data_IF_208814356770
#
_entry.id   IF_208814356770
#
_cell.length_a   1.000
_cell.length_b   1.000
_cell.length_c   1.000
_cell.angle_alpha   90.00
_cell.angle_beta   90.00
_cell.angle_gamma   90.00
#
_symmetry.space_group_name_H-M   'P 1'
#
loop_
_entity.id
_entity.type
_entity.pdbx_description
1 polymer ?
#
# COMPACT_ATOMS: atom_id res chain seq x y z
N UNK A 1 -45.21 -0.32 56.19
CA UNK A 1 -44.73 -0.46 55.30
C UNK A 1 -43.42 -0.02 54.42
N UNK A 2 -42.65 -0.89 54.37
CA UNK A 2 -41.30 -0.96 54.19
C UNK A 2 -41.12 -0.75 52.53
N UNK A 3 -41.29 0.61 51.66
CA UNK A 3 -40.58 0.56 50.40
C UNK A 3 -39.44 -0.55 49.96
N UNK A 4 -39.49 -1.23 49.17
CA UNK A 4 -38.03 -1.75 49.24
C UNK A 4 -37.59 -1.28 47.64
N UNK A 5 -36.81 -0.49 47.20
CA UNK A 5 -36.55 0.66 46.37
C UNK A 5 -35.31 -0.94 45.66
N UNK A 6 -35.57 -1.52 44.96
CA UNK A 6 -34.51 -2.04 43.77
C UNK A 6 -34.10 -1.41 42.80
N UNK A 7 -32.71 -1.18 43.01
CA UNK A 7 -31.67 -0.42 41.81
C UNK A 7 -31.23 -1.17 41.04
N UNK A 8 -31.72 -1.20 39.69
CA UNK A 8 -31.24 -2.28 38.46
C UNK A 8 -29.96 -1.55 37.87
N UNK A 9 -28.81 -2.34 38.43
CA UNK A 9 -27.84 -1.95 38.17
C UNK A 9 -27.60 -2.41 36.68
N UNK A 10 -27.57 -0.99 35.68
CA UNK A 10 -27.60 -1.64 34.17
C UNK A 10 -25.82 -1.67 33.97
N UNK A 11 -25.79 -3.20 33.70
CA UNK A 11 -24.32 -3.29 33.43
C UNK A 11 -24.18 -3.48 31.65
N UNK A 12 -23.59 -2.17 31.44
CA UNK A 12 -23.30 -1.68 29.89
C UNK A 12 -21.93 -2.70 29.69
N UNK A 13 -22.15 -3.94 29.17
CA UNK A 13 -21.40 -4.70 28.34
C UNK A 13 -20.66 -4.37 27.11
N UNK A 14 -19.67 -3.25 27.53
CA UNK A 14 -19.24 -2.52 26.29
C UNK A 14 -18.43 -3.74 25.67
N UNK A 15 -18.86 -4.48 24.43
CA UNK A 15 -18.15 -4.79 23.62
C UNK A 15 -16.85 -4.60 22.50
N UNK A 16 -15.92 -4.25 23.90
CA UNK A 16 -14.42 -4.36 22.71
C UNK A 16 -14.08 -5.41 21.31
N UNK A 17 -14.60 -4.66 20.48
CA UNK A 17 -14.33 -5.19 18.90
C UNK A 17 -12.94 -5.07 18.75
N UNK A 18 -12.52 -6.42 18.92
CA UNK A 18 -10.82 -6.12 18.49
C UNK A 18 -10.94 -6.34 17.06
N UNK A 19 -10.48 -5.02 16.81
CA UNK A 19 -10.33 -4.42 15.56
C UNK A 19 -8.72 -5.50 15.29
N UNK A 20 -8.74 -6.60 14.40
CA UNK A 20 -7.45 -7.26 14.21
C UNK A 20 -6.86 -6.42 13.67
N UNK A 21 -5.55 -6.08 13.95
CA UNK A 21 -4.12 -5.48 13.37
C UNK A 21 -3.78 -6.21 12.08
N UNK A 22 -3.43 -5.19 10.73
CA UNK A 22 -3.81 -5.54 9.97
C UNK A 22 -3.17 -4.30 8.87
N UNK A 23 -2.56 -4.83 7.88
CA UNK A 23 -1.48 -4.02 6.53
C UNK A 23 -2.88 -3.64 5.55
N UNK A 24 -3.39 -2.98 5.40
CA UNK A 24 -3.97 -2.82 3.97
C UNK A 24 -4.08 -1.91 3.09
N UNK A 25 -3.51 -2.23 1.56
CA UNK A 25 -3.79 -1.19 0.65
C UNK A 25 -4.38 -0.63 -0.40
N UNK A 26 -4.43 0.13 -0.45
CA UNK A 26 -5.53 1.13 -0.96
C UNK A 26 -5.35 2.17 -1.82
N UNK A 27 -6.43 2.85 -2.83
CA UNK A 27 -5.75 3.71 -4.08
C UNK A 27 -5.45 3.36 -5.41
N UNK A 28 -4.85 1.76 -5.21
CA UNK A 28 -3.81 1.53 -6.68
C UNK A 28 -4.31 1.63 -7.68
N UNK A 29 -3.07 2.05 -8.36
CA UNK A 29 -3.60 2.68 -9.73
C UNK A 29 -1.85 2.88 -10.15
N UNK A 30 -1.48 2.12 -11.87
CA UNK A 30 -0.21 2.62 -12.40
C UNK A 30 -0.54 3.08 -13.55
N UNK A 31 0.43 4.22 -13.84
CA UNK A 31 0.71 4.92 -14.80
C UNK A 31 1.54 3.75 -16.07
N UNK A 32 0.83 4.34 -16.81
CA UNK A 32 1.13 3.09 -18.15
C UNK A 32 2.36 4.29 -19.13
N UNK A 33 3.46 4.21 -18.92
CA UNK A 33 4.82 4.94 -19.52
C UNK A 33 5.26 4.22 -21.02
N UNK A 34 5.54 5.12 -21.92
CA UNK A 34 6.46 4.75 -23.39
C UNK A 34 7.23 3.47 -23.14
N UNK A 35 7.60 2.92 -24.19
CA UNK A 35 8.84 1.37 -23.88
C UNK A 35 8.33 0.61 -22.88
N UNK A 36 7.17 -0.08 -22.89
CA UNK A 36 6.78 -0.93 -21.85
C UNK A 36 7.43 -0.90 -20.40
N UNK A 37 7.12 0.58 -19.70
CA UNK A 37 7.29 0.80 -18.72
C UNK A 37 5.83 0.97 -17.69
N UNK A 38 6.12 1.30 -16.70
CA UNK A 38 4.85 1.44 -15.56
C UNK A 38 5.03 1.91 -14.69
N UNK A 39 4.83 2.93 -13.78
CA UNK A 39 4.54 2.48 -12.36
C UNK A 39 3.50 2.93 -11.67
N UNK A 40 3.78 2.33 -10.43
CA UNK A 40 2.50 1.80 -9.53
C UNK A 40 2.20 2.89 -8.29
N UNK A 41 1.37 3.33 -8.15
CA UNK A 41 0.84 4.14 -6.82
C UNK A 41 -0.02 3.59 -6.17
N UNK A 42 0.16 3.63 -4.48
CA UNK A 42 -1.07 3.15 -3.82
C UNK A 42 -0.69 3.68 -2.12
N UNK A 43 -1.78 3.31 -1.61
CA UNK A 43 -1.65 3.50 -0.08
C UNK A 43 -1.61 2.52 0.48
N UNK A 44 -0.79 2.85 1.95
CA UNK A 44 -0.40 1.33 2.60
C UNK A 44 -0.63 1.66 4.23
N UNK A 45 -1.63 1.71 4.56
CA UNK A 45 -2.10 1.87 6.16
C UNK A 45 -1.63 0.80 6.76
N UNK A 46 -0.96 0.61 8.33
CA UNK A 46 -0.46 -0.38 9.45
C UNK A 46 -1.37 0.04 10.30
N UNK A 47 -2.32 -0.41 10.96
CA UNK A 47 -2.69 -0.44 11.69
C UNK A 47 -1.80 -1.61 13.41
N UNK A 48 -0.73 -1.98 13.44
CA UNK A 48 -0.26 -2.53 14.08
C UNK A 48 0.73 -1.55 14.87
N UNK A 49 0.71 -2.03 16.17
CA UNK A 49 1.74 -1.44 17.25
C UNK A 49 3.10 -1.26 16.64
N UNK A 50 3.26 -2.07 16.01
CA UNK A 50 5.03 -2.27 15.60
C UNK A 50 5.09 -1.72 13.83
N UNK A 51 6.50 -0.96 13.35
CA UNK A 51 6.50 -0.69 11.92
C UNK A 51 7.00 -2.03 11.33
N UNK A 52 6.18 -1.96 9.79
CA UNK A 52 6.62 -2.68 8.94
C UNK A 52 7.65 -2.19 7.93
N UNK A 53 8.35 -3.17 6.98
CA UNK A 53 8.89 -2.72 5.77
C UNK A 53 8.57 -3.32 4.33
N UNK A 54 7.85 -2.71 3.24
CA UNK A 54 6.99 -3.13 2.14
C UNK A 54 8.85 -3.44 1.75
N UNK A 55 9.29 -4.76 1.53
CA UNK A 55 10.29 -5.13 0.93
C UNK A 55 10.99 -5.77 -0.77
N UNK A 56 9.90 -5.67 -1.01
CA UNK A 56 10.01 -6.11 -2.42
C UNK A 56 8.52 -6.17 -3.02
N UNK A 57 8.38 -6.08 -4.39
CA UNK A 57 7.25 -6.09 -5.36
C UNK A 57 7.39 -6.73 -6.24
N UNK A 58 6.38 -7.97 -6.84
CA UNK A 58 6.53 -8.68 -7.92
C UNK A 58 5.34 -8.37 -8.96
N UNK A 59 5.36 -8.86 -10.29
CA UNK A 59 4.15 -8.79 -11.26
C UNK A 59 4.49 -9.80 -12.21
N UNK A 60 3.65 -10.85 -12.63
CA UNK A 60 3.81 -11.69 -13.61
C UNK A 60 3.63 -10.69 -15.08
N UNK A 61 2.90 -9.72 -15.16
CA UNK A 61 2.75 -8.57 -16.47
C UNK A 61 3.69 -7.59 -16.40
N UNK A 62 5.67 -7.82 -15.90
CA UNK A 62 6.77 -7.36 -16.26
C UNK A 62 7.50 -8.00 -15.61
N UNK A 63 8.54 -7.97 -16.56
CA UNK A 63 10.13 -8.52 -16.61
C UNK A 63 10.81 -7.81 -14.84
N UNK A 64 10.50 -7.19 -14.24
CA UNK A 64 11.53 -6.28 -13.59
C UNK A 64 10.47 -5.01 -13.17
N UNK A 65 10.42 -5.37 -11.43
CA UNK A 65 9.60 -4.63 -10.52
C UNK A 65 10.64 -4.46 -9.10
N UNK A 66 10.56 -3.08 -9.27
CA UNK A 66 11.75 -2.10 -8.22
C UNK A 66 10.98 -1.44 -7.29
N UNK A 67 11.26 -1.20 -5.89
CA UNK A 67 10.95 -0.01 -5.67
C UNK A 67 11.52 1.13 -5.81
N UNK A 68 11.02 2.21 -5.87
CA UNK A 68 11.77 3.66 -6.32
C UNK A 68 11.33 4.91 -5.42
N UNK A 69 12.53 5.86 -5.23
CA UNK A 69 12.31 7.39 -4.83
C UNK A 69 12.90 8.14 -5.64
N UNK A 70 11.39 9.29 -5.75
CA UNK A 70 11.90 10.20 -6.69
C UNK A 70 12.52 11.53 -5.63
N UNK A 71 13.36 11.58 -5.61
CA UNK A 71 13.98 13.15 -4.87
C UNK A 71 14.24 13.95 -5.66
N UNK A 72 13.80 15.18 -5.77
CA UNK A 72 13.93 16.76 -6.41
C UNK A 72 15.17 17.56 -5.68
N UNK A 73 16.41 17.58 -5.92
CA UNK A 73 17.66 18.70 -4.85
C UNK A 73 18.20 19.39 -5.85
N UNK A 74 17.94 21.16 -5.99
CA UNK A 74 18.43 22.15 -6.65
C UNK A 74 17.99 21.45 -7.94
N UNK A 75 17.16 21.41 -8.25
CA UNK A 75 16.32 22.02 -9.85
C UNK A 75 16.51 20.29 -10.60
N UNK A 76 17.46 19.19 -9.64
CA UNK A 76 17.79 18.00 -10.37
C UNK A 76 16.75 16.91 -9.29
N UNK A 77 15.36 16.07 -10.46
CA UNK A 77 15.43 14.66 -10.68
C UNK A 77 15.95 13.99 -10.81
N UNK A 78 16.10 12.93 -9.36
CA UNK A 78 16.89 11.45 -9.66
C UNK A 78 15.58 10.75 -8.96
N UNK A 79 15.93 9.40 -9.35
CA UNK A 79 15.35 8.33 -9.03
C UNK A 79 16.22 7.53 -8.00
N UNK A 80 15.98 7.22 -7.13
CA UNK A 80 16.94 6.01 -6.21
C UNK A 80 16.00 4.51 -5.95
N UNK A 81 17.01 4.12 -6.91
CA UNK A 81 16.39 2.22 -5.83
C UNK A 81 16.80 1.49 -4.38
N UNK A 82 15.08 1.54 -3.80
CA UNK A 82 15.08 1.14 -2.18
C UNK A 82 15.39 -0.22 -2.05
N UNK A 83 16.73 -0.43 -1.95
CA UNK A 83 17.63 -2.48 -2.04
C UNK A 83 16.62 -2.36 -0.80
N UNK A 84 16.40 -1.80 0.34
CA UNK A 84 16.10 -1.85 1.22
C UNK A 84 14.59 -2.16 1.80
N UNK A 85 13.51 -1.63 0.82
CA UNK A 85 12.16 -1.28 0.78
C UNK A 85 12.23 -0.08 1.27
N UNK A 86 11.02 0.03 1.82
CA UNK A 86 9.91 1.35 2.55
C UNK A 86 9.75 1.30 3.64
N UNK A 87 9.93 1.92 5.08
CA UNK A 87 9.41 1.91 6.07
C UNK A 87 8.28 2.20 5.97
N UNK A 88 7.15 1.41 7.04
CA UNK A 88 5.62 1.34 7.10
C UNK A 88 5.44 2.06 8.86
N UNK A 89 5.62 3.30 9.33
CA UNK A 89 5.35 3.19 10.69
C UNK A 89 4.36 2.43 11.34
N UNK A 90 4.22 2.30 12.67
CA UNK A 90 3.29 2.00 13.58
C UNK A 90 2.28 2.81 13.68
N UNK A 91 0.48 2.20 13.40
CA UNK A 91 -0.29 3.04 13.80
C UNK A 91 -0.32 4.11 12.71
N UNK A 92 -0.03 3.93 11.26
CA UNK A 92 0.56 4.86 10.54
C UNK A 92 0.37 4.67 8.54
N UNK A 93 0.82 5.69 8.20
CA UNK A 93 -0.08 5.38 6.71
C UNK A 93 2.20 5.74 5.78
N UNK A 94 1.87 5.08 4.24
CA UNK A 94 2.54 5.29 3.49
C UNK A 94 1.69 5.81 2.53
N UNK A 95 2.09 6.96 1.57
CA UNK A 95 1.59 7.20 -0.15
C UNK A 95 2.62 6.98 -1.06
N UNK A 96 2.39 6.05 -1.62
CA UNK A 96 3.62 5.92 -3.50
C UNK A 96 2.72 6.75 -4.21
N UNK A 97 3.00 7.71 -4.45
CA UNK A 97 2.47 8.57 -5.04
C UNK A 97 3.37 9.34 -6.00
N UNK A 98 2.91 10.07 -7.82
CA UNK A 98 4.15 10.58 -8.32
C UNK A 98 4.69 11.79 -7.80
N UNK A 99 6.23 11.74 -8.02
CA UNK A 99 6.98 12.74 -7.39
C UNK A 99 7.64 12.22 -5.81
N UNK A 100 7.33 10.84 -5.56
CA UNK A 100 7.68 9.96 -4.23
C UNK A 100 8.21 8.65 -4.36
N UNK A 101 7.84 7.75 -3.26
CA UNK A 101 7.45 6.87 -3.66
C UNK A 101 7.28 5.98 -4.60
N UNK A 102 7.61 5.23 -5.52
CA UNK A 102 6.43 4.69 -6.60
C UNK A 102 7.13 2.62 -6.98
N UNK A 103 6.58 2.47 -7.37
CA UNK A 103 6.97 1.36 -7.55
C UNK A 103 6.91 1.10 -9.04
N UNK A 104 8.19 0.65 -9.74
CA UNK A 104 8.78 0.68 -10.88
C UNK A 104 8.66 -0.89 -11.66
N UNK A 105 7.76 -0.38 -12.80
CA UNK A 105 7.68 -1.69 -13.64
C UNK A 105 8.05 -1.76 -14.97
N UNK A 106 9.20 -2.72 -15.12
CA UNK A 106 9.36 -2.63 -17.03
C UNK A 106 9.51 -4.09 -17.90
N UNK A 107 9.62 -3.53 -18.77
CA UNK A 107 9.18 -5.04 -19.35
C UNK A 107 7.66 -5.01 -19.57
N UNK A 108 7.23 -4.62 -19.04
CA UNK A 108 5.34 -4.62 -19.36
C UNK A 108 5.02 -5.50 -20.55
N UNK A 109 3.97 -6.43 -20.50
CA UNK A 109 3.76 -6.99 -21.47
C UNK A 109 3.43 -5.97 -22.75
N UNK A 110 2.92 -6.16 -24.03
CA UNK A 110 3.04 -5.58 -25.20
C UNK A 110 1.50 -5.20 -25.65
N UNK A 111 0.64 -6.22 -24.99
CA UNK A 111 -0.42 -6.18 -25.78
C UNK A 111 -1.59 -5.22 -24.22
N UNK A 112 -0.75 -4.75 -23.30
CA UNK A 112 -1.37 -4.24 -22.33
C UNK A 112 -1.92 -3.01 -22.51
N UNK A 113 -3.09 -2.07 -22.50
CA UNK A 113 -3.67 -1.00 -22.77
C UNK A 113 -4.07 -0.14 -21.90
N UNK A 114 -4.78 0.80 -21.92
CA UNK A 114 -5.24 1.84 -20.99
C UNK A 114 -6.41 0.94 -20.39
N UNK A 115 -6.58 0.96 -19.88
CA UNK A 115 -8.27 0.65 -18.93
C UNK A 115 -7.55 -1.15 -18.32
N UNK A 116 -6.56 -1.82 -18.90
CA UNK A 116 -6.10 -2.95 -18.40
C UNK A 116 -6.02 -3.48 -16.88
N UNK A 117 -6.26 -3.91 -16.46
CA UNK A 117 -5.72 -4.66 -15.05
C UNK A 117 -4.66 -5.23 -14.92
N UNK A 118 -3.69 -4.91 -14.00
CA UNK A 118 -2.10 -5.50 -14.18
C UNK A 118 -1.99 -6.63 -12.49
N UNK A 119 -1.70 -7.65 -12.16
CA UNK A 119 -1.24 -8.36 -11.13
C UNK A 119 0.38 -7.64 -10.23
N UNK A 120 0.06 -7.29 -9.06
CA UNK A 120 1.26 -6.64 -8.48
C UNK A 120 1.06 -7.16 -7.16
N UNK A 121 2.01 -8.27 -6.58
CA UNK A 121 2.45 -9.06 -5.13
C UNK A 121 3.11 -8.20 -4.44
N UNK A 122 3.02 -7.67 -3.36
CA UNK A 122 3.88 -6.44 -2.10
C UNK A 122 3.98 -7.72 -1.03
N UNK A 123 5.54 -7.77 -0.73
CA UNK A 123 6.01 -8.64 0.10
C UNK A 123 6.06 -7.63 1.43
N UNK A 124 5.82 -7.92 2.47
CA UNK A 124 5.92 -7.46 3.63
C UNK A 124 6.80 -8.09 4.55
N UNK A 125 7.93 -7.51 5.19
CA UNK A 125 8.76 -8.04 6.14
C UNK A 125 8.41 -8.98 7.39
N UNK A 126 7.09 -7.90 7.75
CA UNK A 126 6.57 -9.25 8.94
C UNK A 126 4.96 -9.56 8.57
N UNK A 127 4.56 -9.28 7.70
CA UNK A 127 2.52 -9.50 7.06
C UNK A 127 2.86 -10.64 6.13
N UNK A 128 1.79 -10.76 6.04
CA UNK A 128 1.62 -11.28 4.57
C UNK A 128 1.58 -10.34 3.51
N UNK A 129 1.74 -11.53 2.50
CA UNK A 129 1.92 -10.38 0.94
C UNK A 129 0.55 -10.12 0.78
N UNK A 130 0.51 -8.82 -0.32
CA UNK A 130 -0.88 -8.41 -0.49
C UNK A 130 -1.00 -8.52 -2.35
N UNK A 131 -2.20 -9.10 -3.03
CA UNK A 131 -2.09 -8.82 -4.00
C UNK A 131 -3.34 -7.76 -4.94
N UNK A 132 -2.71 -6.87 -5.31
CA UNK A 132 -3.80 -5.74 -6.04
C UNK A 132 -4.03 -5.91 -7.77
N UNK A 133 -4.80 -4.89 -7.89
CA UNK A 133 -5.35 -5.28 -9.49
C UNK A 133 -5.42 -4.40 -9.59
N UNK A 134 -3.81 -3.07 -9.96
CA UNK A 134 -4.10 -1.70 -10.24
C UNK A 134 -4.30 -1.55 -12.10
N UNK A 135 -5.29 -0.60 -12.07
CA UNK A 135 -5.94 -0.14 -13.24
C UNK A 135 -4.71 0.93 -14.64
N UNK A 136 -4.45 0.22 -15.59
CA UNK A 136 -3.29 0.68 -16.30
C UNK A 136 -4.07 2.00 -16.68
N UNK A 137 -3.61 3.52 -16.77
CA UNK A 137 -3.61 5.18 -16.65
C UNK A 137 -2.83 5.86 -16.99
N UNK A 138 -3.38 7.42 -17.53
CA UNK A 138 -2.14 8.40 -18.39
C UNK A 138 -2.19 9.16 -16.58
N UNK A 139 -3.03 9.09 -15.89
CA UNK A 139 -3.02 10.07 -14.70
C UNK A 139 -4.10 9.31 -13.49
N UNK A 140 -4.22 9.98 -12.45
CA UNK A 140 -4.97 9.11 -11.40
C UNK A 140 -6.43 9.62 -11.63
#
# INVERSE_FOLDING_TARGET
MKRLSFFLIFFSLIASGNANAHIEVSNSWARLIPNGMGALFLEIQNSHSEPDILIKASSPNAKSVMIHKTERKNNITSMQHLMKGINIPANGNISLKPGSYHIMLSGLDKSLELGDKIEVTLEFNKNKSITVQPVLKIKP
#
